data_IF_030419810444
#
_entry.id   IF_030419810444
#
_cell.length_a   1.000
_cell.length_b   1.000
_cell.length_c   1.000
_cell.angle_alpha   90.00
_cell.angle_beta   90.00
_cell.angle_gamma   90.00
#
_symmetry.space_group_name_H-M   'P 1'
#
loop_
_entity.id
_entity.type
_entity.pdbx_description
1 polymer ?
#
# COMPACT_ATOMS: atom_id res chain seq x y z
N UNK A 1 6.15 13.10 51.27
CA UNK A 1 7.56 14.52 50.53
C UNK A 1 7.91 13.72 49.27
N UNK A 2 8.09 14.40 48.40
CA UNK A 2 9.17 14.41 47.17
C UNK A 2 8.21 13.72 45.87
N UNK A 3 7.72 14.81 45.21
CA UNK A 3 7.22 14.99 43.56
C UNK A 3 8.42 14.08 42.51
N UNK A 4 8.21 13.20 42.04
CA UNK A 4 8.72 12.93 40.76
C UNK A 4 8.46 13.39 39.84
N UNK A 5 8.57 14.42 39.00
CA UNK A 5 7.85 15.26 37.51
C UNK A 5 8.45 14.23 37.02
N UNK A 6 7.85 13.94 35.67
CA UNK A 6 8.13 12.92 34.62
C UNK A 6 8.12 13.46 33.58
N UNK A 7 9.79 13.95 33.22
CA UNK A 7 9.62 15.32 32.15
C UNK A 7 9.72 14.21 30.64
N UNK A 8 8.48 14.75 29.79
CA UNK A 8 8.21 14.18 28.84
C UNK A 8 8.90 14.55 27.63
N UNK A 9 9.91 13.88 26.55
CA UNK A 9 10.45 14.15 25.87
C UNK A 9 10.00 15.17 24.67
N UNK A 10 10.81 15.97 24.45
CA UNK A 10 9.88 17.44 23.26
C UNK A 10 10.04 16.82 21.83
N UNK A 11 9.98 15.44 21.35
CA UNK A 11 9.75 15.03 19.82
C UNK A 11 8.63 15.01 19.18
N UNK A 12 7.56 14.94 20.10
CA UNK A 12 5.93 14.97 19.26
C UNK A 12 5.37 16.49 18.82
N UNK A 13 6.25 17.26 18.54
CA UNK A 13 5.95 19.05 18.75
C UNK A 13 6.12 19.45 17.26
N UNK A 14 6.81 18.79 16.30
CA UNK A 14 7.23 18.86 15.17
C UNK A 14 6.48 18.67 13.92
N UNK A 15 5.26 17.73 13.75
CA UNK A 15 4.88 17.28 12.49
C UNK A 15 3.05 17.63 12.62
N UNK A 16 3.21 19.00 13.27
CA UNK A 16 1.88 19.95 13.27
C UNK A 16 1.27 20.66 12.27
N UNK A 17 2.42 21.37 11.49
CA UNK A 17 2.88 22.60 10.75
C UNK A 17 2.66 22.18 9.14
N UNK A 18 2.87 21.18 8.94
CA UNK A 18 2.72 20.67 7.69
C UNK A 18 1.56 20.74 6.57
N UNK A 19 0.57 20.60 7.27
CA UNK A 19 -1.15 20.63 7.27
C UNK A 19 -2.05 21.81 6.65
N UNK A 20 -1.46 22.74 7.13
CA UNK A 20 -2.54 23.80 6.82
C UNK A 20 -1.96 24.99 5.87
N UNK A 21 -1.26 24.90 4.89
CA UNK A 21 -0.80 26.12 3.60
C UNK A 21 -1.53 25.62 2.68
N UNK A 22 -2.51 24.20 2.23
CA UNK A 22 -2.79 23.76 1.06
C UNK A 22 -4.26 24.09 0.80
N UNK A 23 -5.07 24.90 1.48
CA UNK A 23 -6.15 25.66 1.29
C UNK A 23 -6.52 26.77 0.71
N UNK A 24 -5.51 27.69 0.92
CA UNK A 24 -6.12 28.98 0.93
C UNK A 24 -5.94 29.45 -0.68
N UNK A 25 -5.99 28.60 -1.91
CA UNK A 25 -5.61 29.39 -3.34
C UNK A 25 -6.97 29.26 -3.81
N UNK A 26 -8.38 28.85 -3.87
CA UNK A 26 -9.63 28.64 -4.67
C UNK A 26 -10.30 29.94 -4.30
N UNK A 27 -10.32 30.88 -3.14
CA UNK A 27 -11.27 32.22 -3.47
C UNK A 27 -11.02 33.30 -4.22
N UNK A 28 -10.37 33.24 -5.42
CA UNK A 28 -10.15 34.74 -6.18
C UNK A 28 -10.14 34.63 -7.36
N UNK A 29 -11.67 33.94 -8.06
CA UNK A 29 -11.89 34.43 -8.76
C UNK A 29 -13.62 34.61 -9.17
N UNK A 30 -14.28 35.06 -8.16
CA UNK A 30 -15.47 35.68 -8.53
C UNK A 30 -16.06 37.10 -7.87
N UNK A 31 -15.41 37.97 -8.36
CA UNK A 31 -16.10 39.50 -8.47
C UNK A 31 -15.32 40.45 -9.29
N UNK A 32 -15.76 40.40 -10.31
CA UNK A 32 -15.83 42.08 -11.09
C UNK A 32 -17.08 41.60 -12.17
N UNK A 33 -18.12 41.90 -11.67
CA UNK A 33 -19.29 42.72 -12.50
C UNK A 33 -20.00 43.61 -12.44
N UNK A 34 -20.41 44.44 -12.93
CA UNK A 34 -21.42 45.61 -12.74
C UNK A 34 -19.92 47.38 -12.43
N UNK A 35 -20.14 48.41 -13.29
CA UNK A 35 -20.14 49.23 -13.40
C UNK A 35 -21.22 49.83 -15.06
N UNK A 36 -22.33 50.35 -14.91
CA UNK A 36 -22.50 50.71 -15.96
C UNK A 36 -21.96 52.25 -16.59
N UNK A 37 -21.94 52.76 -17.63
CA UNK A 37 -21.71 54.11 -18.23
C UNK A 37 -22.04 54.58 -19.33
N UNK A 38 -22.85 55.07 -20.04
CA UNK A 38 -23.57 55.68 -21.13
C UNK A 38 -22.45 56.23 -21.99
N UNK A 39 -22.57 56.16 -23.56
CA UNK A 39 -22.21 57.35 -24.10
C UNK A 39 -21.56 56.96 -24.99
N UNK A 40 -21.44 57.09 -26.32
CA UNK A 40 -20.85 58.14 -27.38
C UNK A 40 -21.08 57.00 -28.67
N UNK A 41 -21.45 57.56 -29.84
CA UNK A 41 -22.15 57.11 -30.83
C UNK A 41 -20.70 57.21 -31.87
N UNK A 42 -19.98 55.99 -32.15
CA UNK A 42 -19.01 56.42 -33.18
C UNK A 42 -19.25 55.12 -34.03
N UNK A 43 -19.76 55.61 -35.25
CA UNK A 43 -20.06 55.28 -36.40
C UNK A 43 -18.49 54.72 -37.07
N UNK A 44 -17.67 53.26 -36.44
CA UNK A 44 -16.85 52.82 -36.93
C UNK A 44 -17.28 51.96 -38.17
N UNK A 45 -16.52 52.19 -39.39
CA UNK A 45 -16.58 51.49 -40.83
C UNK A 45 -16.58 49.98 -40.16
N UNK A 46 -16.89 49.10 -40.53
CA UNK A 46 -17.02 47.45 -40.57
C UNK A 46 -16.25 47.20 -41.73
N UNK A 47 -14.67 47.08 -41.04
CA UNK A 47 -13.76 46.92 -41.50
C UNK A 47 -14.38 44.88 -41.55
N UNK A 48 -14.49 44.48 -42.40
CA UNK A 48 -14.84 42.91 -42.69
C UNK A 48 -13.41 42.03 -42.28
N UNK A 49 -12.52 41.61 -41.62
CA UNK A 49 -11.49 41.09 -41.53
C UNK A 49 -12.35 39.88 -41.73
N UNK A 50 -11.20 38.80 -42.96
CA UNK A 50 -11.71 37.73 -43.57
C UNK A 50 -11.08 36.84 -42.52
N UNK A 51 -12.30 35.96 -41.70
CA UNK A 51 -12.13 35.22 -40.60
C UNK A 51 -11.27 34.28 -41.06
N UNK A 52 -9.90 34.07 -41.15
CA UNK A 52 -9.41 33.00 -41.05
C UNK A 52 -9.86 31.43 -40.80
N UNK A 53 -9.85 30.51 -41.55
CA UNK A 53 -10.50 29.57 -40.88
C UNK A 53 -9.30 28.77 -40.81
N UNK A 54 -8.69 28.60 -39.33
CA UNK A 54 -8.30 27.75 -38.73
C UNK A 54 -7.98 26.19 -39.13
N UNK A 55 -8.16 26.02 -40.66
CA UNK A 55 -8.48 24.35 -40.66
C UNK A 55 -7.82 23.32 -39.30
N UNK A 56 -8.26 22.95 -38.82
CA UNK A 56 -7.71 21.92 -37.67
C UNK A 56 -7.20 20.72 -38.22
N UNK A 57 -5.87 20.51 -38.95
CA UNK A 57 -5.25 19.10 -39.40
C UNK A 57 -5.76 18.16 -37.98
N UNK A 58 -6.78 17.45 -38.13
CA UNK A 58 -7.09 16.33 -37.64
C UNK A 58 -6.00 15.08 -38.41
N UNK A 59 -4.79 14.69 -37.59
CA UNK A 59 -4.38 13.75 -37.90
C UNK A 59 -5.07 12.21 -37.27
N UNK A 60 -5.23 11.71 -38.64
CA UNK A 60 -6.19 10.46 -38.32
C UNK A 60 -4.49 9.78 -38.28
N UNK A 61 -4.63 8.78 -37.47
CA UNK A 61 -4.17 7.39 -37.18
C UNK A 61 -3.85 6.95 -38.68
N UNK A 62 -2.70 5.47 -38.81
CA UNK A 62 -2.88 5.10 -40.16
C UNK A 62 -3.19 3.70 -39.41
N UNK A 63 -3.80 2.49 -40.17
CA UNK A 63 -3.94 1.02 -39.60
C UNK A 63 -2.08 0.61 -39.43
N UNK A 64 -1.25 0.79 -40.44
CA UNK A 64 -0.35 0.53 -40.05
C UNK A 64 0.58 0.89 -39.32
N UNK A 65 0.33 2.24 -38.36
CA UNK A 65 0.89 2.71 -37.34
C UNK A 65 0.25 2.02 -35.94
N UNK A 66 -0.56 1.90 -36.00
CA UNK A 66 -1.10 0.83 -34.98
C UNK A 66 -1.04 -0.29 -34.77
N UNK A 67 -0.75 -0.96 -35.61
CA UNK A 67 -0.47 -2.40 -36.03
C UNK A 67 1.05 -2.24 -35.25
N UNK A 68 2.02 -1.85 -36.21
CA UNK A 68 3.56 -1.38 -35.62
C UNK A 68 3.57 -1.29 -34.12
N UNK A 69 3.00 -0.07 -33.73
CA UNK A 69 2.75 0.07 -32.48
C UNK A 69 2.16 -1.07 -31.43
N UNK A 70 1.53 -1.93 -31.68
CA UNK A 70 0.99 -2.97 -30.93
C UNK A 70 1.97 -4.14 -31.31
N UNK A 71 2.81 -4.31 -32.14
CA UNK A 71 3.94 -5.35 -32.31
C UNK A 71 4.77 -4.82 -31.67
N UNK A 72 5.40 -3.83 -31.44
CA UNK A 72 6.54 -3.57 -30.22
C UNK A 72 6.35 -3.77 -28.95
N UNK A 73 4.99 -3.13 -28.55
CA UNK A 73 4.78 -3.62 -27.03
C UNK A 73 4.26 -5.32 -26.85
N UNK A 74 3.72 -5.89 -28.01
CA UNK A 74 3.85 -7.34 -27.53
C UNK A 74 5.23 -7.65 -27.77
N UNK A 75 6.23 -7.25 -28.08
CA UNK A 75 7.25 -7.67 -28.12
C UNK A 75 7.99 -7.73 -26.59
N UNK A 76 7.99 -6.16 -26.17
CA UNK A 76 8.16 -6.04 -24.91
C UNK A 76 7.53 -6.28 -23.85
N UNK A 77 6.74 -7.17 -23.95
CA UNK A 77 5.91 -7.66 -22.88
C UNK A 77 6.04 -9.11 -22.89
N UNK A 78 6.64 -9.67 -24.11
CA UNK A 78 7.12 -10.81 -23.76
C UNK A 78 8.54 -11.02 -23.08
N UNK A 79 9.14 -10.06 -23.34
CA UNK A 79 10.75 -10.00 -22.66
C UNK A 79 10.41 -9.93 -21.04
N UNK A 80 9.46 -8.78 -20.14
CA UNK A 80 9.17 -8.29 -19.22
C UNK A 80 8.27 -9.35 -18.38
N UNK A 81 7.40 -10.29 -18.45
CA UNK A 81 6.16 -11.19 -17.87
C UNK A 81 7.18 -12.36 -17.43
N UNK A 82 7.98 -13.20 -18.05
CA UNK A 82 8.59 -13.55 -16.69
C UNK A 82 9.24 -13.03 -15.65
N UNK A 83 9.86 -12.05 -15.42
CA UNK A 83 10.64 -11.09 -14.76
C UNK A 83 9.74 -10.74 -13.71
N UNK A 84 8.34 -10.54 -14.02
CA UNK A 84 7.24 -9.98 -13.23
C UNK A 84 7.15 -10.97 -12.11
N UNK A 85 6.74 -12.25 -12.68
CA UNK A 85 6.54 -13.08 -11.68
C UNK A 85 7.00 -13.60 -10.59
N UNK A 86 8.33 -13.47 -10.94
CA UNK A 86 9.74 -13.81 -10.10
C UNK A 86 10.04 -12.68 -8.92
N UNK A 87 9.28 -11.71 -9.68
CA UNK A 87 9.84 -10.21 -8.42
C UNK A 87 8.46 -10.82 -7.79
N UNK A 88 7.23 -10.98 -8.40
CA UNK A 88 5.74 -10.79 -7.27
C UNK A 88 6.22 -12.25 -6.42
N UNK A 89 6.75 -13.54 -6.89
CA UNK A 89 7.15 -14.40 -6.08
C UNK A 89 7.96 -14.48 -4.27
N UNK A 90 8.94 -13.71 -4.93
CA UNK A 90 10.08 -13.03 -3.95
C UNK A 90 9.25 -12.41 -2.82
N UNK A 91 8.47 -11.49 -3.69
CA UNK A 91 7.68 -10.15 -2.11
C UNK A 91 6.85 -10.81 -2.07
N UNK A 92 6.13 -12.25 -2.09
CA UNK A 92 5.17 -13.20 -0.94
C UNK A 92 5.87 -13.71 -0.06
N UNK A 93 6.93 -14.38 -0.80
CA UNK A 93 8.14 -15.01 0.51
C UNK A 93 8.77 -13.96 1.44
N UNK A 94 8.57 -13.21 0.73
CA UNK A 94 9.49 -11.67 1.74
C UNK A 94 8.27 -11.63 3.34
N UNK A 95 7.00 -11.34 2.36
CA UNK A 95 6.12 -11.39 3.20
C UNK A 95 5.68 -12.25 4.02
N UNK A 96 5.91 -13.94 4.17
CA UNK A 96 5.67 -14.92 4.42
C UNK A 96 6.50 -15.31 5.75
N UNK A 97 7.66 -14.51 5.26
CA UNK A 97 8.91 -14.89 6.13
C UNK A 97 8.47 -13.39 7.64
N UNK A 98 8.08 -12.43 7.30
CA UNK A 98 7.89 -11.76 8.39
C UNK A 98 6.51 -11.84 8.76
N UNK A 99 6.01 -12.34 8.59
CA UNK A 99 4.50 -12.82 9.34
C UNK A 99 4.82 -13.93 9.95
N UNK A 100 5.60 -14.90 9.74
CA UNK A 100 6.13 -15.68 10.67
C UNK A 100 6.20 -15.14 12.13
N UNK A 101 7.78 -14.30 11.20
CA UNK A 101 8.55 -13.32 12.50
C UNK A 101 7.51 -12.93 13.57
N UNK A 102 6.54 -11.72 12.91
CA UNK A 102 5.79 -11.46 14.13
C UNK A 102 5.14 -12.66 14.55
N UNK A 103 4.24 -13.26 14.28
CA UNK A 103 3.45 -14.59 14.70
C UNK A 103 4.83 -15.09 16.00
N UNK A 104 5.77 -15.51 15.83
CA UNK A 104 6.68 -16.21 16.49
C UNK A 104 6.95 -15.07 18.01
N UNK A 105 7.48 -13.74 17.28
CA UNK A 105 7.43 -12.93 18.20
C UNK A 105 6.45 -12.05 19.48
N UNK A 106 5.10 -12.52 19.07
CA UNK A 106 3.73 -12.29 19.68
C UNK A 106 3.98 -13.55 20.99
N UNK A 107 4.13 -14.92 19.98
CA UNK A 107 4.04 -15.88 21.26
C UNK A 107 5.03 -15.80 22.61
N UNK A 108 6.08 -15.52 22.13
CA UNK A 108 7.27 -15.47 22.81
C UNK A 108 7.18 -14.20 24.16
N UNK A 109 6.36 -12.82 23.37
CA UNK A 109 5.67 -11.97 24.50
C UNK A 109 4.63 -12.70 25.18
N UNK A 110 3.57 -13.48 24.78
CA UNK A 110 2.94 -13.85 25.57
C UNK A 110 3.20 -14.74 26.56
N UNK A 111 4.42 -15.30 26.28
CA UNK A 111 4.81 -16.36 26.99
C UNK A 111 5.59 -15.55 27.70
N UNK A 112 6.37 -14.61 28.05
CA UNK A 112 7.02 -14.21 28.95
C UNK A 112 6.20 -13.22 29.83
N UNK A 113 5.15 -12.92 29.12
CA UNK A 113 3.60 -12.01 30.12
C UNK A 113 3.28 -13.03 30.97
N UNK A 114 3.13 -14.58 30.52
CA UNK A 114 2.26 -15.24 31.38
C UNK A 114 2.63 -16.61 32.12
N UNK A 115 3.93 -16.97 31.37
CA UNK A 115 4.70 -17.76 31.95
C UNK A 115 3.85 -19.15 31.37
N UNK A 116 3.32 -19.00 30.33
CA UNK A 116 2.54 -20.31 29.39
C UNK A 116 2.22 -19.87 27.71
N UNK A 117 2.21 -20.85 27.07
CA UNK A 117 1.99 -20.79 25.79
C UNK A 117 0.10 -20.66 25.66
N UNK A 118 0.12 -19.82 24.62
CA UNK A 118 -1.15 -19.64 24.08
C UNK A 118 -1.92 -21.19 23.94
N UNK A 119 -3.17 -20.98 23.67
CA UNK A 119 -3.88 -22.44 23.54
C UNK A 119 -4.25 -22.52 21.98
N UNK A 120 -4.37 -21.30 21.55
CA UNK A 120 -4.63 -21.08 20.42
C UNK A 120 -4.08 -19.84 19.74
N UNK A 121 -4.11 -19.51 18.43
CA UNK A 121 -3.26 -18.21 17.74
C UNK A 121 -4.42 -17.32 17.69
N UNK A 122 -5.68 -17.45 17.83
CA UNK A 122 -7.23 -16.50 18.32
C UNK A 122 -6.47 -15.94 19.56
N UNK A 123 -6.22 -16.54 20.77
CA UNK A 123 -5.81 -15.77 21.85
C UNK A 123 -4.58 -14.67 22.10
N UNK A 124 -3.80 -15.05 20.99
CA UNK A 124 -3.12 -13.76 20.53
C UNK A 124 -3.48 -12.26 20.02
N UNK A 125 -4.72 -12.76 19.48
CA UNK A 125 -5.73 -11.47 18.75
C UNK A 125 -6.43 -11.41 20.16
N UNK A 126 -7.31 -11.82 20.91
CA UNK A 126 -7.76 -11.46 21.69
C UNK A 126 -7.38 -10.94 23.12
N UNK A 127 -6.29 -11.43 23.54
CA UNK A 127 -5.38 -10.81 24.40
C UNK A 127 -4.08 -9.68 23.98
N UNK A 128 -4.40 -9.33 22.46
CA UNK A 128 -3.78 -7.94 22.04
C UNK A 128 -2.25 -8.20 21.69
N UNK A 129 -2.24 -8.96 21.85
CA UNK A 129 -0.46 -9.35 21.27
C UNK A 129 -0.38 -9.15 20.01
N UNK A 130 -1.26 -9.71 19.09
CA UNK A 130 -1.64 -9.25 17.96
C UNK A 130 -2.85 -8.63 17.65
N UNK A 131 -2.55 -7.42 16.38
CA UNK A 131 -3.93 -6.86 15.86
C UNK A 131 -5.00 -7.72 15.03
N UNK A 132 -4.65 -8.48 14.38
CA UNK A 132 -5.43 -10.00 13.33
C UNK A 132 -4.38 -10.91 13.21
N UNK A 133 -4.50 -11.97 13.23
CA UNK A 133 -4.28 -13.26 12.36
C UNK A 133 -3.87 -12.66 10.90
N UNK A 134 -2.18 -12.63 10.48
CA UNK A 134 -2.38 -12.27 9.17
C UNK A 134 -2.62 -13.63 8.57
N UNK A 135 -3.33 -13.17 7.27
CA UNK A 135 -2.64 -14.16 5.92
C UNK A 135 -1.50 -14.80 5.48
N UNK A 136 -1.83 -16.23 5.26
CA UNK A 136 -0.38 -16.86 4.17
C UNK A 136 -0.44 -15.93 2.95
N UNK A 137 0.40 -15.30 2.22
CA UNK A 137 0.46 -14.48 0.97
C UNK A 137 0.65 -16.20 0.41
N UNK A 138 0.66 -17.09 0.37
CA UNK A 138 1.15 -17.95 -0.50
C UNK A 138 -0.20 -18.70 -0.64
N UNK A 139 -1.08 -19.07 0.13
CA UNK A 139 -2.09 -20.05 0.25
C UNK A 139 -3.62 -18.83 0.26
N UNK A 140 -3.17 -17.37 0.45
CA UNK A 140 -3.92 -16.40 0.84
C UNK A 140 -5.16 -16.69 1.73
N UNK A 141 -4.84 -17.56 2.53
CA UNK A 141 -5.77 -17.94 3.66
C UNK A 141 -4.84 -17.65 5.08
N UNK A 142 -6.10 -17.29 5.98
CA UNK A 142 -5.87 -17.14 7.92
C UNK A 142 -5.83 -18.70 7.97
N UNK A 143 -6.24 -19.71 7.56
CA UNK A 143 -6.09 -20.95 8.37
C UNK A 143 -5.20 -21.92 7.65
N UNK A 144 -3.94 -21.08 6.58
CA UNK A 144 -3.73 -22.34 6.46
C UNK A 144 -1.69 -22.01 7.37
N UNK A 145 -1.90 -21.95 8.12
CA UNK A 145 -0.95 -21.83 9.90
C UNK A 145 -0.95 -23.38 10.21
N UNK A 146 0.48 -23.84 10.40
CA UNK A 146 0.51 -24.75 11.33
C UNK A 146 1.20 -24.97 12.67
N UNK A 147 0.17 -24.99 13.76
CA UNK A 147 0.48 -24.99 15.12
C UNK A 147 1.75 -26.21 15.45
N UNK A 148 2.84 -25.97 16.03
CA UNK A 148 3.70 -26.51 16.66
C UNK A 148 3.79 -26.12 18.13
N UNK A 149 3.56 -27.90 18.62
CA UNK A 149 3.49 -28.30 20.03
C UNK A 149 4.65 -27.72 20.80
N UNK A 150 4.78 -27.29 22.15
CA UNK A 150 5.84 -27.38 22.94
C UNK A 150 6.31 -28.69 23.03
N UNK A 151 7.60 -28.68 23.19
CA UNK A 151 8.79 -30.20 23.39
C UNK A 151 8.52 -30.46 24.73
N UNK A 152 8.00 -29.60 25.66
CA UNK A 152 8.29 -29.87 26.54
C UNK A 152 7.00 -30.45 26.90
N UNK A 153 6.19 -31.39 27.20
CA UNK A 153 4.98 -31.66 28.05
C UNK A 153 4.50 -31.31 29.42
N UNK A 154 5.69 -31.01 29.97
CA UNK A 154 4.83 -30.02 30.94
C UNK A 154 4.62 -28.45 30.92
N UNK A 155 5.04 -28.10 29.57
CA UNK A 155 4.83 -26.97 29.25
C UNK A 155 3.59 -26.75 29.33
N UNK A 156 2.65 -25.53 29.56
CA UNK A 156 0.94 -25.38 29.44
C UNK A 156 0.95 -24.55 28.23
N UNK A 157 0.00 -24.80 27.29
CA UNK A 157 -0.42 -24.54 26.02
C UNK A 157 0.06 -25.18 24.69
N UNK A 158 -0.66 -24.71 23.79
CA UNK A 158 -0.60 -25.48 22.13
C UNK A 158 0.70 -24.83 21.79
N UNK A 159 0.44 -23.99 21.55
CA UNK A 159 1.47 -23.08 20.00
C UNK A 159 2.24 -22.37 20.93
N UNK A 160 3.56 -23.21 20.67
CA UNK A 160 5.10 -23.22 20.70
C UNK A 160 5.39 -22.57 19.90
N UNK A 161 5.07 -22.72 18.26
CA UNK A 161 5.33 -22.23 17.39
C UNK A 161 5.10 -22.20 16.07
N UNK A 162 4.78 -21.48 14.99
CA UNK A 162 4.09 -21.24 13.71
C UNK A 162 4.73 -21.60 12.61
N UNK A 163 3.98 -22.38 11.56
CA UNK A 163 4.57 -22.33 10.27
C UNK A 163 4.18 -22.77 9.23
N UNK A 164 4.43 -22.03 8.07
CA UNK A 164 3.52 -21.99 6.84
C UNK A 164 2.67 -23.23 6.37
N UNK A 165 1.91 -23.30 5.95
CA UNK A 165 1.15 -24.98 5.82
C UNK A 165 1.42 -24.78 4.53
N UNK A 166 1.81 -23.87 3.28
CA UNK A 166 1.62 -23.61 2.09
C UNK A 166 2.35 -24.87 1.25
N UNK A 167 2.07 -25.39 0.32
CA UNK A 167 2.35 -26.60 -0.66
C UNK A 167 3.52 -25.63 -1.64
N UNK A 168 4.40 -26.72 -1.68
CA UNK A 168 5.68 -26.15 -2.27
C UNK A 168 7.16 -25.57 -1.92
N UNK A 169 8.10 -25.38 -2.84
CA UNK A 169 9.09 -25.08 -2.22
C UNK A 169 9.20 -23.38 -2.63
N UNK A 170 10.07 -23.10 -1.92
CA UNK A 170 10.68 -21.35 -2.07
C UNK A 170 12.19 -21.60 -3.49
N UNK A 171 12.29 -20.46 -3.92
CA UNK A 171 13.08 -19.95 -4.68
C UNK A 171 14.32 -20.21 -3.97
N UNK A 172 15.02 -20.31 -2.63
CA UNK A 172 16.18 -21.22 -2.33
C UNK A 172 16.02 -22.65 -2.26
N UNK A 173 14.94 -22.99 -2.62
CA UNK A 173 14.71 -24.25 -2.78
C UNK A 173 14.23 -25.40 -1.18
N UNK A 174 13.93 -24.05 -0.42
CA UNK A 174 13.66 -24.47 1.10
C UNK A 174 11.79 -25.07 0.70
N UNK A 175 11.31 -25.99 1.41
CA UNK A 175 10.00 -26.44 1.39
C UNK A 175 9.42 -24.84 2.16
N UNK A 176 8.11 -24.84 1.84
CA UNK A 176 7.88 -23.47 2.76
C UNK A 176 7.00 -23.82 4.10
N UNK A 177 6.42 -25.61 4.53
CA UNK A 177 6.51 -25.88 5.21
C UNK A 177 7.80 -26.16 6.26
N UNK A 178 8.96 -25.84 6.10
CA UNK A 178 9.96 -25.82 6.81
C UNK A 178 10.70 -24.56 7.73
N UNK A 179 9.55 -23.38 7.29
CA UNK A 179 9.97 -22.52 7.76
C UNK A 179 8.98 -21.52 8.70
#
# INVERSE_FOLDING_TARGET
>A
MLSAVHKIPAFAQKCRGLYARAATHWDSISSCSKESGARAGHRRASSRHPARSIQRISFGFTLIELLVVMAIIATLLTLAMPRYFHSVDRAKEAVLKQNLAQMRDAVDKYYGDRGRYPDTLEDLVEKKYLRRLPPDPITESVQSWVIVAPPDQTAKGAVYDVKSGAPGTAQDGTLYSNW
#
